data_IF_892584946887
#
_entry.id   IF_892584946887
#
_cell.length_a   1.000
_cell.length_b   1.000
_cell.length_c   1.000
_cell.angle_alpha   90.00
_cell.angle_beta   90.00
_cell.angle_gamma   90.00
#
_symmetry.space_group_name_H-M   'P 1'
#
loop_
_entity.id
_entity.type
_entity.pdbx_description
1 polymer ?
#
# COMPACT_ATOMS: atom_id res chain seq x y z
N UNK A 1 5.02 -14.36 -15.17
CA UNK A 1 4.69 -13.14 -14.78
C UNK A 1 4.72 -13.62 -13.70
N UNK A 2 5.20 -12.99 -12.34
CA UNK A 2 4.92 -13.23 -11.16
C UNK A 2 4.09 -11.99 -10.48
N UNK A 3 2.94 -12.37 -10.24
CA UNK A 3 1.95 -11.25 -9.39
C UNK A 3 2.29 -11.14 -7.87
N UNK A 4 2.96 -10.01 -7.64
CA UNK A 4 2.68 -9.64 -6.20
C UNK A 4 1.76 -9.03 -5.86
N UNK A 5 1.31 -9.94 -4.80
CA UNK A 5 0.10 -9.94 -3.87
C UNK A 5 0.41 -9.38 -2.39
N UNK A 6 -0.22 -7.98 -2.09
CA UNK A 6 -0.29 -7.20 -1.29
C UNK A 6 -0.87 -7.43 -0.36
N UNK A 7 -0.74 -8.17 1.31
CA UNK A 7 -1.77 -8.62 2.22
C UNK A 7 -1.95 -7.83 3.56
N UNK A 8 -3.16 -7.34 3.60
CA UNK A 8 -3.44 -6.63 4.81
C UNK A 8 -4.08 -7.27 5.30
N UNK A 9 -3.81 -7.61 6.63
CA UNK A 9 -4.59 -7.95 7.79
C UNK A 9 -4.23 -7.10 9.06
N UNK A 10 -5.73 -7.10 8.98
CA UNK A 10 -6.63 -6.56 10.19
C UNK A 10 -6.37 -7.23 11.40
N UNK A 11 -5.79 -6.93 12.50
CA UNK A 11 -5.99 -7.57 13.81
C UNK A 11 -7.16 -7.30 14.48
N UNK A 12 -8.31 -7.74 14.25
CA UNK A 12 -9.12 -7.44 14.75
C UNK A 12 -9.31 -9.12 15.28
N UNK A 13 -9.64 -9.60 17.05
CA UNK A 13 -10.15 -10.65 17.14
C UNK A 13 -11.40 -10.68 17.48
N UNK A 14 -11.72 -11.22 16.51
CA UNK A 14 -12.82 -11.95 16.01
C UNK A 14 -12.98 -12.89 15.08
N UNK A 15 -13.58 -14.35 14.78
CA UNK A 15 -13.56 -14.82 14.31
C UNK A 15 -14.48 -15.27 12.67
N UNK A 16 -13.95 -14.05 12.21
CA UNK A 16 -14.74 -14.10 10.81
C UNK A 16 -13.42 -14.45 9.53
N UNK A 17 -13.83 -14.79 8.81
CA UNK A 17 -13.24 -15.71 7.54
C UNK A 17 -12.70 -14.45 7.62
N UNK A 18 -10.76 -14.83 7.07
CA UNK A 18 -10.37 -13.94 6.40
C UNK A 18 -10.58 -13.87 4.94
N UNK A 19 -11.43 -13.07 4.58
CA UNK A 19 -11.90 -12.46 3.55
C UNK A 19 -10.74 -11.72 2.23
N UNK A 20 -10.04 -12.77 1.58
CA UNK A 20 -8.93 -12.44 0.97
C UNK A 20 -8.98 -11.12 -0.28
N UNK A 21 -8.77 -10.02 -0.11
CA UNK A 21 -9.24 -8.62 -1.22
C UNK A 21 -8.55 -9.44 -2.30
N UNK A 22 -9.29 -9.84 -3.45
CA UNK A 22 -8.45 -10.04 -4.37
C UNK A 22 -8.73 -8.90 -5.57
N UNK A 23 -7.92 -8.28 -5.64
CA UNK A 23 -8.21 -6.86 -6.87
C UNK A 23 -8.74 -6.85 -8.07
N UNK A 24 -9.51 -6.88 -9.04
CA UNK A 24 -10.43 -6.99 -10.17
C UNK A 24 -9.10 -5.71 -11.21
N UNK A 25 -7.87 -4.82 -10.51
CA UNK A 25 -7.26 -4.35 -11.11
C UNK A 25 -5.53 -4.68 -10.52
N UNK A 26 -4.71 -5.28 -11.26
CA UNK A 26 -3.55 -5.51 -10.31
C UNK A 26 -2.62 -4.19 -10.19
N UNK A 27 -3.42 -3.24 -11.05
CA UNK A 27 -2.83 -1.64 -10.53
C UNK A 27 -2.87 -0.78 -9.49
N UNK A 28 -4.13 -1.05 -9.16
CA UNK A 28 -4.64 -0.63 -7.62
C UNK A 28 -4.63 -1.10 -6.90
N UNK A 29 -4.44 -2.08 -6.70
CA UNK A 29 -4.28 -3.26 -5.73
C UNK A 29 -4.09 -3.02 -4.91
N UNK A 30 -2.50 -2.42 -4.76
CA UNK A 30 -2.00 -1.95 -3.84
C UNK A 30 -2.99 -1.04 -2.83
N UNK A 31 -3.30 -0.02 -3.43
CA UNK A 31 -4.19 1.18 -3.22
C UNK A 31 -5.25 0.63 -2.45
N UNK A 32 -5.78 -0.40 -2.68
CA UNK A 32 -7.20 -0.69 -2.34
C UNK A 32 -6.81 -1.89 -1.36
N UNK A 33 -5.71 -2.32 -1.05
CA UNK A 33 -5.12 -3.45 0.36
C UNK A 33 -4.71 -1.94 1.20
N UNK A 34 -4.13 -0.76 0.89
CA UNK A 34 -3.90 0.16 2.08
C UNK A 34 -5.07 1.09 2.40
N UNK A 35 -5.94 1.17 1.59
CA UNK A 35 -7.15 1.70 1.69
C UNK A 35 -7.97 1.06 2.74
N UNK A 36 -8.35 -0.30 2.35
CA UNK A 36 -9.10 -1.33 3.15
C UNK A 36 -8.30 -1.55 4.96
N UNK A 37 -6.86 -1.66 4.66
CA UNK A 37 -5.97 -2.31 5.91
C UNK A 37 -6.22 -1.02 6.73
N UNK A 38 -6.03 0.49 6.73
CA UNK A 38 -5.96 1.72 7.26
C UNK A 38 -7.45 1.90 7.89
N UNK A 39 -8.51 1.66 6.81
CA UNK A 39 -9.36 2.36 7.28
C UNK A 39 -9.90 3.32 6.95
N UNK A 40 -9.35 4.14 5.95
CA UNK A 40 -9.65 5.40 5.71
C UNK A 40 -10.27 4.98 4.51
N UNK A 41 -11.16 6.64 4.79
CA UNK A 41 -12.15 6.27 3.24
C UNK A 41 -10.57 7.03 2.09
N UNK A 42 -10.85 6.62 0.88
CA UNK A 42 -10.08 6.69 -0.90
C UNK A 42 -9.88 8.05 -0.67
N UNK A 43 -10.67 9.04 -0.26
CA UNK A 43 -10.90 10.35 -0.76
C UNK A 43 -9.62 11.23 0.05
N UNK A 44 -10.10 10.58 1.57
CA UNK A 44 -8.74 10.94 2.73
C UNK A 44 -7.81 10.67 2.37
N UNK A 45 -7.74 9.61 2.19
CA UNK A 45 -6.11 8.75 1.87
C UNK A 45 -5.18 9.37 0.89
N UNK A 46 -6.03 9.68 -0.32
CA UNK A 46 -5.25 9.93 -1.66
C UNK A 46 -5.03 11.85 -1.33
N UNK A 47 -5.64 12.51 -0.31
CA UNK A 47 -5.40 14.09 -0.10
C UNK A 47 -4.31 14.05 0.95
N UNK A 48 -4.42 12.63 1.88
CA UNK A 48 -3.43 13.09 3.52
C UNK A 48 -2.10 12.70 2.72
N UNK A 49 -2.19 11.37 1.84
CA UNK A 49 -1.11 11.00 1.46
C UNK A 49 -0.32 12.06 0.22
N UNK A 50 -0.83 12.99 -0.68
CA UNK A 50 -0.72 13.88 -1.03
C UNK A 50 0.29 15.01 -0.57
N UNK A 51 -0.71 15.36 0.23
CA UNK A 51 0.18 16.41 1.16
C UNK A 51 1.15 15.87 2.10
N UNK A 52 1.10 14.92 2.05
CA UNK A 52 2.52 14.36 3.11
C UNK A 52 3.76 13.91 2.11
N UNK A 53 3.00 13.71 0.68
CA UNK A 53 4.30 13.27 0.03
C UNK A 53 5.03 14.59 -0.25
N UNK A 54 4.13 15.50 -0.40
CA UNK A 54 4.57 17.12 -0.95
C UNK A 54 5.65 18.00 -0.07
N UNK A 55 5.12 17.04 1.27
CA UNK A 55 6.65 17.59 2.65
C UNK A 55 7.38 16.46 2.43
N UNK A 56 7.80 15.37 1.60
CA UNK A 56 9.17 15.16 1.22
C UNK A 56 10.40 15.29 0.35
N UNK A 57 11.11 16.76 1.43
CA UNK A 57 11.94 17.38 0.49
C UNK A 57 13.08 16.13 -0.69
N UNK A 58 12.88 15.47 -0.09
CA UNK A 58 13.58 14.36 -1.46
C UNK A 58 13.02 14.36 -2.84
N UNK A 59 11.28 14.24 -2.83
CA UNK A 59 10.31 14.13 -3.78
C UNK A 59 10.23 15.58 -4.73
N UNK A 60 11.13 16.75 -4.52
CA UNK A 60 10.84 18.00 -4.87
C UNK A 60 11.32 17.89 -6.12
N UNK A 61 10.09 18.24 -7.17
CA UNK A 61 10.06 18.77 -8.77
C UNK A 61 10.11 16.92 -9.15
N UNK A 62 9.91 16.01 -8.46
CA UNK A 62 9.44 14.39 -9.02
C UNK A 62 7.96 14.52 -8.75
N UNK A 63 7.55 14.86 -7.63
CA UNK A 63 6.26 14.58 -6.97
C UNK A 63 4.92 14.63 -8.30
N UNK A 64 4.80 15.97 -8.19
CA UNK A 64 3.47 16.31 -9.11
C UNK A 64 3.41 15.50 -10.82
N UNK A 65 4.82 14.79 -11.36
CA UNK A 65 4.43 13.73 -12.26
C UNK A 65 4.44 12.59 -11.98
N UNK A 66 4.66 12.27 -11.13
CA UNK A 66 4.89 10.94 -10.07
C UNK A 66 3.38 10.75 -10.08
N UNK A 67 2.75 11.71 -9.09
CA UNK A 67 1.75 11.48 -8.38
C UNK A 67 0.28 11.18 -10.10
N UNK A 68 0.50 12.05 -10.85
CA UNK A 68 -0.60 11.94 -11.57
C UNK A 68 -0.45 10.36 -12.44
N UNK A 69 0.80 10.48 -12.28
CA UNK A 69 0.73 8.97 -13.80
C UNK A 69 0.27 7.68 -12.71
N UNK A 70 0.85 7.77 -11.31
CA UNK A 70 0.36 7.00 -10.34
C UNK A 70 -1.78 6.80 -10.10
N UNK A 71 -2.05 8.15 -10.10
CA UNK A 71 -3.62 8.23 -9.99
C UNK A 71 -4.36 7.83 -11.03
N UNK A 72 -3.48 8.08 -12.29
CA UNK A 72 -4.28 7.62 -13.33
C UNK A 72 -3.78 6.55 -14.17
N UNK A 73 -3.65 5.26 -13.15
CA UNK A 73 -3.15 4.06 -13.50
C UNK A 73 -2.51 3.84 -14.33
N UNK A 74 -1.52 4.77 -14.74
CA UNK A 74 -0.75 4.67 -15.27
C UNK A 74 0.87 4.33 -15.37
N UNK A 75 1.28 3.83 -14.17
CA UNK A 75 2.24 3.24 -13.29
C UNK A 75 1.94 2.65 -12.06
N UNK A 76 2.95 1.45 -11.96
CA UNK A 76 2.37 0.74 -10.65
C UNK A 76 3.20 0.78 -9.68
N UNK A 77 1.89 0.95 -8.48
CA UNK A 77 2.49 1.58 -7.02
C UNK A 77 3.25 0.41 -6.36
N UNK A 78 4.31 0.51 -5.31
CA UNK A 78 5.25 -0.44 -5.11
C UNK A 78 5.95 0.50 -3.31
N UNK A 79 7.37 0.06 -3.22
CA UNK A 79 7.53 0.19 -1.85
C UNK A 79 7.66 2.22 -1.68
N UNK A 80 7.55 3.15 -2.61
CA UNK A 80 7.37 4.30 -2.21
C UNK A 80 5.97 4.67 -1.20
N UNK A 81 4.78 3.68 -1.72
CA UNK A 81 3.32 4.00 -1.03
C UNK A 81 3.49 3.48 0.35
N UNK A 82 4.24 2.11 0.22
CA UNK A 82 4.19 1.57 1.03
C UNK A 82 4.69 2.03 2.58
N UNK A 83 6.27 2.78 2.15
CA UNK A 83 6.85 3.67 2.86
C UNK A 83 6.04 4.88 3.62
N UNK A 84 5.24 5.59 2.26
CA UNK A 84 4.49 7.18 2.90
C UNK A 84 3.35 6.34 3.83
N UNK A 85 2.24 5.60 3.20
CA UNK A 85 1.39 4.97 4.10
C UNK A 85 2.06 4.75 5.80
N UNK A 86 2.81 3.52 5.58
CA UNK A 86 3.64 3.34 7.19
C UNK A 86 4.02 4.63 7.92
N UNK A 87 4.44 5.74 7.78
CA UNK A 87 5.05 6.63 8.32
C UNK A 87 3.65 7.76 8.15
N UNK A 88 3.07 7.59 7.54
CA UNK A 88 1.61 8.67 7.31
C UNK A 88 0.77 8.28 8.52
N UNK A 89 0.34 6.89 8.52
CA UNK A 89 -0.70 6.84 9.19
C UNK A 89 0.35 5.71 10.51
N UNK A 90 1.69 6.13 11.28
CA UNK A 90 2.89 5.35 11.98
C UNK A 90 2.04 3.93 12.43
N UNK A 91 1.93 3.15 11.25
CA UNK A 91 1.66 2.07 11.17
C UNK A 91 2.89 0.72 10.29
N UNK A 92 3.18 -0.26 11.32
CA UNK A 92 4.16 -1.04 10.40
C UNK A 92 3.63 -1.98 9.12
N UNK A 93 4.12 -2.02 7.84
CA UNK A 93 3.43 -2.76 7.04
C UNK A 93 3.99 -3.91 6.68
N UNK A 94 3.45 -4.79 6.73
CA UNK A 94 4.25 -6.80 6.49
C UNK A 94 3.44 -7.05 4.97
N UNK A 95 4.60 -6.83 4.15
CA UNK A 95 4.45 -7.55 2.50
C UNK A 95 4.89 -9.00 2.35
N UNK A 96 3.85 -9.85 2.32
CA UNK A 96 4.46 -11.38 2.19
C UNK A 96 4.13 -11.86 0.59
N UNK A 97 5.41 -11.85 0.54
CA UNK A 97 5.34 -12.60 -1.08
C UNK A 97 5.26 -14.13 -1.08
N UNK A 98 4.18 -14.25 -1.92
CA UNK A 98 3.53 -15.98 -2.17
C UNK A 98 4.27 -16.78 -3.14
N UNK A 99 4.04 -18.10 -3.18
CA UNK A 99 4.13 -19.17 -4.33
C UNK A 99 3.19 -18.89 -5.37
N UNK A 100 2.97 -20.30 -6.31
CA UNK A 100 2.21 -20.28 -6.81
C UNK A 100 1.18 -21.43 -6.12
N UNK A 101 1.27 -21.51 -4.99
CA UNK A 101 0.98 -22.47 -3.86
C UNK A 101 0.35 -21.69 -2.55
N UNK A 102 0.24 -20.61 -2.88
CA UNK A 102 -0.42 -19.51 -1.62
C UNK A 102 1.07 -19.89 -0.56
N UNK A 103 2.12 -20.31 -0.46
CA UNK A 103 3.12 -20.00 0.91
C UNK A 103 3.62 -19.37 0.99
N UNK A 104 4.26 -18.58 1.90
CA UNK A 104 4.87 -17.85 2.45
C UNK A 104 6.33 -17.68 1.78
N UNK A 105 6.93 -16.97 0.73
CA UNK A 105 8.45 -16.90 0.52
C UNK A 105 9.26 -15.93 0.83
N UNK A 106 8.62 -14.66 1.39
CA UNK A 106 9.15 -13.90 1.60
C UNK A 106 8.08 -12.76 2.64
N UNK A 107 9.01 -12.11 3.44
CA UNK A 107 8.72 -11.36 4.13
C UNK A 107 9.28 -10.14 4.26
N UNK A 108 8.83 -8.63 4.00
CA UNK A 108 9.11 -7.66 3.77
C UNK A 108 8.49 -6.49 4.78
N UNK A 109 8.96 -5.73 5.93
CA UNK A 109 8.53 -4.97 7.03
C UNK A 109 8.72 -3.41 6.85
N UNK A 110 8.01 -2.87 6.20
CA UNK A 110 7.70 -1.43 6.82
C UNK A 110 7.71 -0.78 7.95
N UNK A 111 8.74 -0.84 8.83
CA UNK A 111 8.72 -0.28 10.23
C UNK A 111 8.53 1.12 10.07
N UNK A 112 7.55 1.26 11.10
CA UNK A 112 7.57 3.23 11.40
C UNK A 112 8.83 3.25 12.24
N UNK A 113 9.82 2.98 12.77
CA UNK A 113 10.73 3.53 13.34
C UNK A 113 11.89 4.14 12.26
N UNK A 114 12.69 4.91 12.93
CA UNK A 114 13.79 5.41 12.43
C UNK A 114 14.84 5.27 12.54
#
# INVERSE_FOLDING_TARGET
MQSTSINCNRQTTENNSLEWYLPDNERTSLFFCLINGIGTPQDNFIADRTDYMDSLNDLEGLLIPYLSYIMGGDADPGELELFTASKLYTLSIEVKTVDADCKVVSTFVCSVEC
#
